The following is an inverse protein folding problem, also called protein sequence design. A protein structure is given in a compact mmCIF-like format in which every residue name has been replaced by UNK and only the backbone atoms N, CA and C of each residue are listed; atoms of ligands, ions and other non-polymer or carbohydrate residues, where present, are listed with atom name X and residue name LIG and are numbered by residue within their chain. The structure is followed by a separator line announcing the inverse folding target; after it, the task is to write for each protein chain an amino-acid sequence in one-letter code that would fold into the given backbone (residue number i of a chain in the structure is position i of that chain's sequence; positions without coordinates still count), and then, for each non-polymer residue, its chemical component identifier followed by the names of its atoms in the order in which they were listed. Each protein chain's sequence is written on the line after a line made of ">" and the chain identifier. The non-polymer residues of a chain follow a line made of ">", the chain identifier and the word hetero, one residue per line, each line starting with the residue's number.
data_IF_450611345843
#
_entry.id   IF_450611345843
#
_cell.length_a   1.000
_cell.length_b   1.000
_cell.length_c   1.000
_cell.angle_alpha   90.00
_cell.angle_beta   90.00
_cell.angle_gamma   90.00
#
_symmetry.space_group_name_H-M   'P 1'
#
loop_
_entity.id
_entity.type
_entity.pdbx_description
1 polymer ?
#
# COMPACT_ATOMS: atom_id res chain seq x y z
N UNK A 1 18.81 -11.88 11.08
CA UNK A 1 17.68 -11.76 9.67
C UNK A 1 17.59 -12.14 8.87
N UNK A 2 16.82 -13.47 8.36
CA UNK A 2 17.06 -14.01 7.19
C UNK A 2 16.57 -13.26 6.04
N UNK A 3 17.32 -12.99 4.89
CA UNK A 3 16.91 -12.02 3.79
C UNK A 3 16.12 -12.72 3.20
N UNK A 4 14.97 -11.80 2.80
CA UNK A 4 14.17 -13.13 2.06
C UNK A 4 14.42 -12.84 0.60
N UNK A 5 14.06 -14.04 -0.19
CA UNK A 5 14.92 -14.44 -1.63
C UNK A 5 14.20 -14.71 -2.62
N UNK A 6 14.18 -14.90 -3.70
CA UNK A 6 13.35 -15.16 -4.34
C UNK A 6 12.48 -16.43 -4.26
N UNK A 7 14.00 -17.72 -3.78
CA UNK A 7 14.15 -18.97 -3.48
C UNK A 7 13.12 -19.11 -2.44
N UNK A 8 13.61 -18.53 -1.36
CA UNK A 8 12.17 -18.51 -0.26
C UNK A 8 10.93 -18.57 -0.56
N UNK A 9 10.59 -17.46 -1.70
CA UNK A 9 9.35 -17.49 -1.82
C UNK A 9 8.59 -18.14 -2.98
N UNK A 10 9.17 -18.82 -3.56
CA UNK A 10 9.63 -19.72 -4.71
C UNK A 10 8.48 -21.36 -3.92
N UNK A 11 9.12 -21.72 -2.89
CA UNK A 11 8.45 -22.28 -1.94
C UNK A 11 7.48 -22.55 -1.45
N UNK A 12 6.68 -20.90 -1.37
CA UNK A 12 5.31 -20.70 -0.74
C UNK A 12 4.42 -20.67 -1.83
N UNK A 13 3.14 -21.00 -1.10
CA UNK A 13 2.23 -20.23 -2.34
C UNK A 13 1.57 -18.72 -2.95
N UNK A 14 1.22 -18.14 -3.63
CA UNK A 14 0.79 -16.52 -3.90
C UNK A 14 0.76 -16.04 -2.83
N UNK A 15 -0.11 -16.39 -1.98
CA UNK A 15 -0.71 -15.77 -1.09
C UNK A 15 0.26 -15.51 0.14
N UNK A 16 0.96 -16.45 0.25
CA UNK A 16 2.41 -16.93 1.55
C UNK A 16 3.11 -15.58 0.82
N UNK A 17 3.55 -15.51 -0.31
CA UNK A 17 4.72 -15.09 -1.10
C UNK A 17 4.61 -13.49 -0.52
N UNK A 18 2.82 -12.85 -0.89
CA UNK A 18 2.63 -11.74 -0.44
C UNK A 18 2.43 -11.11 1.15
N UNK A 19 2.08 -12.24 1.86
CA UNK A 19 2.35 -11.88 3.63
C UNK A 19 4.14 -12.25 3.60
N UNK A 20 4.69 -12.56 3.48
CA UNK A 20 6.39 -12.89 3.62
C UNK A 20 6.51 -11.45 3.43
N UNK A 21 6.45 -11.08 2.52
CA UNK A 21 6.94 -9.82 1.52
C UNK A 21 6.09 -8.35 2.58
N UNK A 22 4.72 -8.47 2.54
CA UNK A 22 4.12 -8.15 3.50
C UNK A 22 4.74 -7.39 4.88
N UNK A 23 5.07 -8.72 5.74
CA UNK A 23 5.61 -8.55 7.13
C UNK A 23 6.94 -7.97 7.29
N UNK A 24 7.50 -7.74 6.23
CA UNK A 24 8.84 -7.17 5.77
C UNK A 24 8.63 -5.72 5.58
N UNK A 25 7.93 -5.20 4.88
CA UNK A 25 7.39 -3.71 4.19
C UNK A 25 6.83 -3.34 5.19
N UNK A 26 5.89 -3.97 6.11
CA UNK A 26 5.04 -3.12 6.88
C UNK A 26 5.90 -2.12 7.83
N UNK A 27 7.15 -3.12 8.56
CA UNK A 27 7.53 -1.53 9.83
C UNK A 27 8.35 -0.89 9.17
N UNK A 28 9.13 -1.30 7.85
CA UNK A 28 9.86 -0.15 6.72
C UNK A 28 8.74 1.15 6.30
N UNK A 29 7.79 0.69 5.96
CA UNK A 29 6.42 1.51 5.42
C UNK A 29 6.48 2.55 6.62
N UNK A 30 5.81 1.74 7.97
CA UNK A 30 5.40 2.36 9.02
C UNK A 30 6.30 3.53 10.08
N UNK A 31 7.97 3.07 9.58
CA UNK A 31 8.57 4.25 9.99
C UNK A 31 8.62 5.40 9.22
N UNK A 32 7.95 5.46 8.01
CA UNK A 32 7.80 7.02 6.68
C UNK A 32 6.56 7.26 6.91
N UNK A 33 5.14 6.62 7.36
CA UNK A 33 4.02 6.97 7.57
C UNK A 33 2.98 5.63 8.46
N UNK A 34 2.78 6.02 9.18
CA UNK A 34 1.58 5.26 10.22
C UNK A 34 0.67 5.12 9.95
N UNK A 35 0.13 6.59 9.41
CA UNK A 35 -1.36 6.73 9.32
C UNK A 35 -2.08 5.58 8.60
N UNK A 36 -1.73 5.99 7.14
CA UNK A 36 -1.39 4.97 6.13
C UNK A 36 -0.89 3.65 5.74
N UNK A 37 -0.27 3.24 6.33
CA UNK A 37 0.84 1.77 6.68
C UNK A 37 -0.24 0.59 6.11
N UNK A 38 -1.04 0.43 6.77
CA UNK A 38 -1.92 -0.79 6.14
C UNK A 38 -2.58 -0.38 4.48
N UNK A 39 -2.68 0.87 4.04
CA UNK A 39 -2.91 1.05 2.74
C UNK A 39 -1.95 1.09 1.76
N UNK A 40 -1.03 1.63 2.12
CA UNK A 40 -0.09 1.91 1.26
C UNK A 40 0.62 0.02 1.25
N UNK A 41 0.88 -0.27 2.54
CA UNK A 41 1.73 -1.77 2.28
C UNK A 41 0.60 -2.52 1.22
N UNK A 42 -0.92 -2.78 1.62
CA UNK A 42 -2.32 -3.37 0.68
C UNK A 42 -1.55 -2.88 -0.70
N UNK A 43 -1.40 -1.81 -1.24
CA UNK A 43 -1.33 -1.38 -2.49
C UNK A 43 -0.18 -1.69 -3.23
N UNK A 44 1.06 -1.76 -2.08
CA UNK A 44 2.79 -2.22 -2.49
C UNK A 44 2.85 -4.02 -2.67
N UNK A 45 1.87 -4.38 -1.94
CA UNK A 45 2.16 -6.34 -2.29
C UNK A 45 1.38 -6.86 -3.78
N UNK A 46 0.47 -5.44 -4.52
CA UNK A 46 -0.04 -5.96 -5.18
C UNK A 46 1.24 -6.08 -6.52
N UNK A 47 2.56 -5.14 -6.22
CA UNK A 47 3.57 -5.01 -7.19
C UNK A 47 3.87 -6.66 -7.32
N UNK A 48 4.88 -6.76 -8.52
CA UNK A 48 5.83 -8.03 -8.63
C UNK A 48 6.78 -7.97 -7.45
N UNK A 49 6.97 -9.50 -7.19
CA UNK A 49 7.78 -9.91 -6.37
C UNK A 49 9.00 -9.48 -6.37
N UNK A 50 9.90 -9.55 -7.24
CA UNK A 50 10.93 -9.55 -7.90
C UNK A 50 11.12 -7.75 -7.70
N UNK A 51 10.34 -6.25 -8.04
CA UNK A 51 10.48 -5.44 -7.78
C UNK A 51 10.31 -4.94 -6.11
N UNK A 52 9.51 -5.56 -5.34
CA UNK A 52 9.02 -5.84 -4.04
C UNK A 52 10.43 -6.42 -3.25
N UNK A 53 11.08 -7.11 -3.60
CA UNK A 53 12.52 -7.50 -2.81
C UNK A 53 13.47 -6.45 -3.34
N UNK A 54 13.66 -5.55 -4.67
CA UNK A 54 14.27 -4.77 -4.63
C UNK A 54 13.89 -3.83 -3.81
N UNK A 55 13.15 -3.15 -3.63
CA UNK A 55 12.60 -1.97 -2.84
C UNK A 55 12.76 -2.59 -1.36
N UNK A 56 12.96 -3.99 -0.85
CA UNK A 56 13.81 -4.24 0.41
C UNK A 56 14.90 -4.17 0.36
N UNK A 57 15.56 -3.99 -0.94
CA UNK A 57 17.16 -3.48 -0.27
C UNK A 57 17.31 -2.58 -0.67
N UNK A 58 16.99 -1.62 -1.38
CA UNK A 58 16.63 -0.18 -1.72
C UNK A 58 15.68 0.60 -0.61
N UNK A 59 16.23 1.19 0.24
CA UNK A 59 15.72 2.31 0.98
C UNK A 59 14.71 3.80 0.07
N UNK A 60 15.60 4.01 -0.88
CA UNK A 60 15.60 5.27 -1.77
C UNK A 60 14.25 4.89 -2.62
N UNK A 61 14.44 3.63 -2.60
CA UNK A 61 13.21 3.40 -3.57
C UNK A 61 11.72 3.04 -3.22
N UNK A 62 12.44 2.29 -1.79
CA UNK A 62 10.35 2.34 -1.04
C UNK A 62 10.56 3.29 -0.44
N UNK A 63 10.93 4.40 -0.16
CA UNK A 63 9.91 5.86 0.04
C UNK A 63 9.57 6.05 -1.16
N UNK A 64 10.52 6.59 -2.73
CA UNK A 64 9.42 7.04 -3.64
C UNK A 64 8.83 6.52 -3.98
N UNK A 65 8.45 4.65 -3.54
CA UNK A 65 7.01 4.30 -3.97
C UNK A 65 5.76 4.10 -2.59
N UNK A 66 6.69 4.88 -1.79
CA UNK A 66 5.45 5.00 -0.69
C UNK A 66 5.19 6.20 -0.85
N UNK A 67 5.74 7.57 -1.13
CA UNK A 67 5.13 9.02 -1.67
C UNK A 67 4.49 8.99 -2.33
N UNK A 68 4.95 7.88 -3.67
CA UNK A 68 3.64 8.02 -4.94
C UNK A 68 2.18 6.90 -4.64
N UNK A 69 2.59 5.80 -3.32
CA UNK A 69 0.93 5.19 -3.11
C UNK A 69 0.23 6.73 -2.05
N UNK A 70 1.25 7.70 -0.95
CA UNK A 70 0.33 8.60 -0.17
C UNK A 70 -0.48 9.53 -1.70
N UNK A 71 0.13 9.98 -2.89
CA UNK A 71 -0.50 11.11 -3.98
C UNK A 71 -1.64 10.30 -4.16
N UNK A 72 -1.49 8.78 -4.72
CA UNK A 72 -2.84 8.17 -5.18
C UNK A 72 -3.71 8.05 -3.80
N UNK A 73 -3.40 7.82 -2.99
CA UNK A 73 -4.55 7.83 -1.71
C UNK A 73 -4.80 8.95 -1.30
N UNK A 74 -4.12 10.05 -1.27
CA UNK A 74 -4.72 11.64 -1.11
C UNK A 74 -5.56 12.01 -2.63
N UNK A 75 -5.66 11.51 -3.56
CA UNK A 75 -5.93 12.38 -4.41
C UNK A 75 -7.65 11.01 -4.27
N UNK A 76 -7.74 10.03 -4.44
CA UNK A 76 -8.51 8.72 -4.24
C UNK A 76 -9.51 9.23 -3.00
N UNK A 77 -9.19 9.87 -1.93
CA UNK A 77 -9.50 10.34 -0.58
C UNK A 77 -10.46 11.47 -1.23
N UNK A 78 -9.71 12.42 -1.46
CA UNK A 78 -10.37 13.76 -2.24
C UNK A 78 -11.39 13.61 -3.11
N UNK A 79 -10.93 12.40 -3.99
CA UNK A 79 -12.49 12.00 -5.10
C UNK A 79 -13.48 11.30 -4.28
N UNK A 80 -13.40 10.94 -3.39
CA UNK A 80 -14.33 10.14 -2.29
C UNK A 80 -15.20 10.94 -1.19
N UNK A 81 -14.27 12.35 -1.15
CA UNK A 81 -15.07 12.92 -0.11
C UNK A 81 -16.20 13.91 -1.26
N UNK A 82 -16.23 14.14 -2.40
CA UNK A 82 -17.26 14.53 -3.68
C UNK A 82 -18.37 13.73 -3.31
N UNK A 83 -17.98 12.50 -3.61
CA UNK A 83 -19.24 11.72 -3.98
C UNK A 83 -20.22 11.26 -2.50
N UNK A 84 -19.73 11.58 -1.78
CA UNK A 84 -20.26 11.58 -0.26
C UNK A 84 -21.49 12.65 -0.04
N UNK A 85 -20.96 13.77 -0.65
CA UNK A 85 -21.42 14.80 -0.26
C UNK A 85 -22.48 15.23 -1.32
N UNK A 86 -22.99 14.61 -2.57
CA UNK A 86 -23.65 14.79 -3.27
C UNK A 86 -24.83 13.75 -2.72
N UNK A 87 -25.08 12.85 -1.65
CA UNK A 87 -25.89 12.01 -1.58
C UNK A 87 -26.81 12.74 -0.45
N UNK A 88 -26.61 13.59 -0.12
CA UNK A 88 -27.15 13.93 0.93
C UNK A 88 -27.86 15.42 0.63
N UNK A 89 -28.23 15.89 -0.03
CA UNK A 89 -28.24 17.04 -0.71
C UNK A 89 -30.23 17.03 -1.79
N UNK A 90 -29.83 15.55 -1.94
CA UNK A 90 -31.95 15.66 -2.14
C UNK A 90 -32.89 15.22 -1.08
N UNK A 91 -32.61 15.61 -0.16
CA UNK A 91 -33.74 15.31 1.02
C UNK A 91 -34.11 16.67 1.54
N UNK A 92 -33.96 17.95 1.23
CA UNK A 92 -34.25 19.20 1.50
C UNK A 92 -35.39 19.98 0.69
N UNK A 93 -35.97 19.25 -0.01
CA UNK A 93 -36.90 20.02 -0.89
C UNK A 93 -38.17 19.14 -1.23
N UNK A 94 -39.11 19.25 0.02
CA UNK A 94 -40.49 18.85 -0.22
C UNK A 94 -40.95 20.08 0.91
N UNK A 95 -41.50 21.20 0.97
CA UNK A 95 -42.17 21.76 1.59
C UNK A 95 -43.40 21.78 0.96
#
# INVERSE_FOLDING_TARGET
>A
QKSLTLAALANATPLEQKQMLGERLFPLIQQIQLELVGKITGMLIEIDNTELLYMLESSELLKAKVEEAIAILQTYQAKQAVTNSVAQKKSNIII
#
